data_IF_977618452948
#
_entry.id   IF_977618452948
#
_cell.length_a   1.000
_cell.length_b   1.000
_cell.length_c   1.000
_cell.angle_alpha   90.00
_cell.angle_beta   90.00
_cell.angle_gamma   90.00
#
_symmetry.space_group_name_H-M   'P 1'
#
loop_
_entity.id
_entity.type
_entity.pdbx_description
1 polymer ?
#
# COMPACT_ATOMS: atom_id res chain seq x y z
N UNK A 1 17.29 -20.59 3.86
CA UNK A 1 16.66 -20.33 4.00
C UNK A 1 15.33 -19.93 3.08
N UNK A 2 14.40 -19.86 3.13
CA UNK A 2 12.90 -20.31 2.54
C UNK A 2 12.62 -18.90 2.16
N UNK A 3 12.28 -19.24 0.66
CA UNK A 3 11.35 -18.17 -0.07
C UNK A 3 10.05 -17.72 -0.14
N UNK A 4 9.94 -16.18 0.18
CA UNK A 4 8.52 -15.46 0.05
C UNK A 4 8.63 -15.44 -1.17
N UNK A 5 7.16 -15.61 -2.41
CA UNK A 5 7.29 -15.04 -3.34
C UNK A 5 6.31 -13.91 -3.12
N UNK A 6 6.27 -12.53 -3.22
CA UNK A 6 5.20 -11.83 -2.76
C UNK A 6 4.31 -10.96 -4.17
N UNK A 7 3.40 -10.84 -4.03
CA UNK A 7 2.55 -10.30 -5.58
C UNK A 7 1.81 -9.11 -4.97
N UNK A 8 2.44 -8.19 -5.51
CA UNK A 8 1.94 -6.74 -5.01
C UNK A 8 1.66 -5.80 -5.85
N UNK A 9 -0.03 -4.91 -5.85
CA UNK A 9 0.03 -3.72 -6.24
C UNK A 9 0.18 -2.41 -5.75
N UNK A 10 1.09 -2.87 -5.36
CA UNK A 10 1.40 -1.67 -4.73
C UNK A 10 3.02 -1.37 -4.86
N UNK A 11 3.61 -0.19 -5.15
CA UNK A 11 5.27 0.02 -5.44
C UNK A 11 5.94 0.06 -4.41
N UNK A 12 7.04 -0.52 -4.27
CA UNK A 12 8.03 -0.56 -2.74
C UNK A 12 8.59 1.17 -2.53
N UNK A 13 8.70 1.43 -3.68
CA UNK A 13 9.55 3.10 -3.52
C UNK A 13 8.46 3.84 -3.26
N UNK A 14 7.34 3.44 -3.27
CA UNK A 14 6.23 4.50 -3.34
C UNK A 14 5.69 5.37 -1.99
N UNK A 15 5.06 4.69 -1.24
CA UNK A 15 4.70 4.96 0.26
C UNK A 15 5.21 3.42 1.17
N UNK A 16 5.78 4.17 2.48
CA UNK A 16 6.34 3.23 3.25
C UNK A 16 4.70 2.94 4.27
N UNK A 17 4.12 1.68 3.87
CA UNK A 17 3.08 0.88 4.64
C UNK A 17 3.17 -1.18 5.48
N UNK A 18 2.01 -1.09 5.26
CA UNK A 18 2.00 -2.28 5.65
C UNK A 18 2.71 -3.68 4.64
N UNK A 19 2.78 -3.40 3.59
CA UNK A 19 3.73 -4.52 2.93
C UNK A 19 5.81 -4.29 3.44
N UNK A 20 5.81 -2.89 3.19
CA UNK A 20 7.13 -2.45 3.64
C UNK A 20 7.21 -3.07 5.46
N UNK A 21 6.70 -2.76 6.54
CA UNK A 21 6.55 -3.16 7.49
C UNK A 21 6.87 -4.53 8.11
N UNK A 22 5.85 -5.22 7.08
CA UNK A 22 5.81 -6.96 7.38
C UNK A 22 7.13 -7.20 6.88
N UNK A 23 7.52 -7.11 5.54
CA UNK A 23 8.61 -7.74 4.76
C UNK A 23 9.63 -7.40 5.12
N UNK A 24 10.30 -6.01 5.86
CA UNK A 24 11.41 -5.59 6.12
C UNK A 24 11.96 -6.65 7.35
N UNK A 25 10.76 -6.87 8.43
CA UNK A 25 10.75 -7.53 9.59
C UNK A 25 10.64 -8.88 8.92
N UNK A 26 10.01 -9.79 8.06
CA UNK A 26 10.25 -10.98 7.41
C UNK A 26 11.63 -11.36 7.08
N UNK A 27 12.50 -10.33 6.43
CA UNK A 27 13.50 -10.44 5.59
C UNK A 27 14.58 -11.03 7.00
N UNK A 28 14.84 -10.63 8.04
CA UNK A 28 15.27 -11.79 8.83
C UNK A 28 15.50 -12.55 9.05
N UNK A 29 14.55 -13.78 8.40
CA UNK A 29 14.38 -14.99 8.33
C UNK A 29 13.87 -15.80 7.54
N UNK A 30 13.12 -15.32 6.12
CA UNK A 30 13.62 -15.35 5.12
C UNK A 30 14.07 -14.63 3.71
N UNK A 31 13.82 -14.88 2.51
CA UNK A 31 14.56 -14.23 1.53
C UNK A 31 13.12 -14.19 1.12
N UNK A 32 13.26 -12.58 0.46
CA UNK A 32 11.58 -12.20 0.24
C UNK A 32 12.10 -11.41 -1.17
N UNK A 33 11.36 -12.12 -2.19
CA UNK A 33 11.07 -11.60 -3.73
C UNK A 33 9.78 -11.34 -3.49
N UNK A 34 9.73 -9.67 -4.52
CA UNK A 34 8.37 -8.93 -4.72
C UNK A 34 8.37 -8.66 -5.91
N UNK A 35 7.32 -9.57 -6.23
CA UNK A 35 6.94 -9.15 -7.55
C UNK A 35 5.89 -8.22 -7.88
N UNK A 36 6.03 -6.93 -8.62
CA UNK A 36 4.76 -5.62 -8.62
C UNK A 36 4.59 -6.09 -10.29
N UNK A 37 3.45 -5.00 -9.63
CA UNK A 37 2.55 -4.62 -11.09
C UNK A 37 3.36 -4.16 -12.51
N UNK A 38 3.37 -4.60 -13.21
CA UNK A 38 4.43 -4.31 -14.70
C UNK A 38 4.29 -2.78 -15.11
N UNK A 39 5.11 -2.19 -15.44
CA UNK A 39 5.52 -0.75 -16.20
C UNK A 39 5.19 -0.78 -17.68
N UNK A 40 4.82 0.20 -18.36
CA UNK A 40 4.81 0.12 -19.16
C UNK A 40 6.21 0.48 -20.23
N UNK A 41 6.81 -0.16 -21.03
CA UNK A 41 8.15 0.62 -21.47
C UNK A 41 8.15 0.18 -23.20
N UNK A 42 7.53 0.86 -24.17
CA UNK A 42 7.94 0.82 -25.36
C UNK A 42 8.73 0.72 -25.88
N UNK A 43 10.22 0.74 -25.53
CA UNK A 43 11.57 0.60 -26.06
C UNK A 43 12.13 -0.81 -26.52
N UNK A 44 11.28 -1.94 -25.63
CA UNK A 44 11.74 -3.49 -25.60
C UNK A 44 10.96 -3.88 -25.62
N UNK A 45 11.28 -5.90 -25.14
CA UNK A 45 10.61 -6.94 -24.99
C UNK A 45 10.57 -6.83 -23.45
N UNK A 46 9.42 -7.81 -23.21
CA UNK A 46 8.95 -7.58 -22.01
C UNK A 46 10.32 -8.32 -21.45
N UNK A 47 10.63 -7.47 -20.03
CA UNK A 47 11.66 -8.28 -19.06
C UNK A 47 11.57 -8.05 -17.69
N UNK A 48 12.16 -8.60 -17.09
CA UNK A 48 12.47 -7.98 -15.74
C UNK A 48 13.51 -7.37 -14.81
N UNK A 49 13.50 -5.82 -14.37
CA UNK A 49 14.13 -5.29 -13.65
C UNK A 49 14.02 -6.20 -12.25
N UNK A 50 15.48 -5.78 -11.66
CA UNK A 50 15.18 -7.04 -10.41
C UNK A 50 16.20 -5.42 -9.48
N UNK A 51 16.10 -5.21 -8.15
CA UNK A 51 16.76 -4.10 -7.25
C UNK A 51 16.88 -4.94 -5.82
N UNK A 52 17.84 -4.67 -5.34
CA UNK A 52 17.65 -5.16 -3.42
C UNK A 52 17.92 -3.64 -2.92
N UNK A 53 16.78 -3.23 -2.49
CA UNK A 53 16.76 -2.00 -1.49
C UNK A 53 17.28 -2.14 0.18
N UNK A 54 17.45 -3.98 0.43
CA UNK A 54 17.82 -3.86 1.66
C UNK A 54 18.24 -5.99 1.36
N UNK A 55 18.65 -5.86 2.81
CA UNK A 55 19.33 -7.69 2.54
C UNK A 55 17.93 -8.51 2.35
N UNK A 56 18.50 -9.10 2.03
CA UNK A 56 17.46 -10.65 1.78
C UNK A 56 15.77 -9.98 1.42
N UNK A 57 15.71 -8.57 0.25
CA UNK A 57 14.96 -8.11 0.12
C UNK A 57 14.77 -8.08 -1.50
N UNK A 58 14.58 -8.76 -2.27
CA UNK A 58 14.66 -8.21 -4.11
C UNK A 58 12.94 -8.12 -4.43
N UNK A 59 13.16 -6.65 -5.01
CA UNK A 59 11.94 -5.96 -5.96
C UNK A 59 12.04 -6.42 -7.14
N UNK A 60 10.97 -6.69 -7.84
CA UNK A 60 11.11 -7.79 -9.28
C UNK A 60 9.95 -6.88 -10.05
N UNK A 61 10.36 -5.81 -10.99
CA UNK A 61 9.88 -5.30 -11.86
C UNK A 61 9.54 -5.51 -13.39
N UNK A 62 8.66 -6.39 -13.20
CA UNK A 62 8.27 -6.57 -15.10
C UNK A 62 7.99 -5.55 -15.91
N UNK A 63 9.14 -5.13 -16.60
CA UNK A 63 8.94 -4.20 -17.98
C UNK A 63 8.23 -4.57 -19.08
N UNK A 64 6.93 -4.10 -19.74
CA UNK A 64 6.26 -4.39 -20.94
C UNK A 64 5.92 -3.61 -21.80
N UNK A 65 5.42 -3.96 -23.14
CA UNK A 65 5.20 -2.62 -24.53
C UNK A 65 3.73 -2.69 -24.10
N UNK A 66 3.03 -3.56 -23.32
CA UNK A 66 1.43 -3.24 -22.94
C UNK A 66 1.26 -1.95 -22.17
N UNK A 67 0.76 -0.84 -22.58
CA UNK A 67 0.26 0.15 -21.72
C UNK A 67 -1.47 -0.42 -21.20
N UNK A 68 -1.18 -1.57 -19.94
CA UNK A 68 -2.44 -1.69 -19.32
C UNK A 68 -1.76 -1.68 -17.96
N UNK A 69 -2.83 -1.73 -17.09
CA UNK A 69 -2.88 -1.25 -15.63
C UNK A 69 -3.08 -3.01 -15.06
N UNK A 70 -2.01 -2.50 -14.39
CA UNK A 70 -1.69 -3.76 -12.95
C UNK A 70 -1.59 -5.31 -13.87
N UNK A 71 -2.15 -6.17 -13.10
CA UNK A 71 -1.57 -7.64 -13.59
C UNK A 71 -3.56 -7.83 -14.36
N UNK A 72 -3.14 -6.90 -15.42
CA UNK A 72 -4.14 -7.18 -16.44
C UNK A 72 -3.75 -8.74 -17.06
N UNK A 73 -5.15 -9.44 -17.75
CA UNK A 73 -4.37 -10.46 -18.63
C UNK A 73 -3.27 -11.07 -19.90
N UNK A 74 -3.78 -9.66 -20.57
CA UNK A 74 -2.07 -8.95 -21.56
C UNK A 74 -1.13 -9.39 -21.02
N UNK A 75 -0.80 -8.60 -19.64
CA UNK A 75 -0.05 -8.63 -19.09
C UNK A 75 0.70 -9.80 -18.16
N UNK A 76 -0.12 -10.62 -17.75
CA UNK A 76 0.22 -11.51 -17.21
C UNK A 76 0.70 -12.84 -18.16
N UNK A 77 -0.07 -13.10 -19.63
CA UNK A 77 0.66 -13.38 -20.36
C UNK A 77 2.29 -13.13 -21.06
N UNK A 78 2.45 -11.84 -20.68
CA UNK A 78 4.23 -11.71 -20.80
C UNK A 78 4.77 -11.73 -19.53
N UNK A 79 4.32 -11.34 -18.45
CA UNK A 79 5.07 -11.81 -16.99
C UNK A 79 5.46 -13.48 -16.73
N UNK A 80 4.19 -13.93 -17.35
CA UNK A 80 4.68 -15.68 -16.44
C UNK A 80 6.16 -16.01 -17.22
N UNK A 81 6.25 -15.89 -18.38
CA UNK A 81 7.41 -16.48 -19.12
C UNK A 81 9.33 -15.90 -17.84
N UNK A 82 8.55 -15.08 -17.47
CA UNK A 82 9.62 -14.08 -17.00
C UNK A 82 9.91 -14.49 -15.50
N UNK A 83 8.55 -15.02 -14.96
CA UNK A 83 8.88 -15.53 -13.55
C UNK A 83 9.55 -17.10 -13.71
N UNK A 84 8.95 -18.08 -14.46
CA UNK A 84 9.71 -19.04 -14.69
C UNK A 84 10.90 -19.67 -14.09
N UNK A 85 11.97 -18.39 -14.35
CA UNK A 85 13.46 -18.44 -14.03
C UNK A 85 13.55 -17.79 -12.63
N UNK A 86 12.69 -17.10 -12.18
CA UNK A 86 12.58 -16.25 -10.81
C UNK A 86 13.04 -17.73 -9.95
N UNK A 87 13.30 -18.68 -9.41
CA UNK A 87 13.48 -19.49 -8.43
C UNK A 87 13.96 -20.73 -9.39
N UNK A 88 15.01 -21.44 -8.65
CA UNK A 88 14.99 -23.01 -9.17
C UNK A 88 13.98 -23.72 -9.04
N UNK A 89 13.68 -24.90 -10.34
CA UNK A 89 12.42 -25.56 -10.13
C UNK A 89 12.45 -26.86 -8.70
N UNK A 90 13.51 -27.28 -8.34
CA UNK A 90 13.64 -27.62 -6.85
C UNK A 90 13.10 -27.04 -5.57
N UNK A 91 12.81 -25.49 -5.75
CA UNK A 91 12.96 -24.53 -4.65
C UNK A 91 10.94 -24.37 -4.97
N UNK A 92 10.07 -24.26 -3.43
CA UNK A 92 9.15 -24.34 -3.35
C UNK A 92 9.08 -23.34 -2.12
N UNK A 93 8.75 -21.83 -2.68
CA UNK A 93 8.54 -20.62 -1.81
C UNK A 93 7.38 -20.84 -1.47
N UNK A 94 7.09 -19.65 -0.54
CA UNK A 94 5.82 -19.24 -0.15
C UNK A 94 5.18 -18.43 -0.51
N UNK A 95 3.66 -18.80 -1.25
CA UNK A 95 3.48 -17.81 -2.30
C UNK A 95 2.74 -16.59 -1.67
N UNK A 96 2.77 -15.36 -1.48
CA UNK A 96 2.39 -14.12 -0.41
C UNK A 96 1.20 -12.96 -1.45
N UNK A 97 -0.09 -12.73 -1.39
CA UNK A 97 -0.37 -12.27 -2.26
C UNK A 97 -1.49 -11.30 -1.55
N UNK A 98 -0.96 -10.12 -1.93
CA UNK A 98 -1.73 -8.62 -1.95
C UNK A 98 -2.73 -8.20 -2.54
N UNK A 99 -2.75 -8.94 -4.09
CA UNK A 99 -3.71 -8.72 -4.71
C UNK A 99 -3.96 -9.90 -5.45
N UNK A 100 -5.60 -10.18 -5.59
CA UNK A 100 -5.75 -11.39 -6.14
C UNK A 100 -5.03 -11.40 -7.75
N UNK A 101 -5.40 -9.94 -8.40
CA UNK A 101 -5.73 -9.70 -10.26
C UNK A 101 -3.75 -10.80 -10.21
N UNK A 102 -2.85 -11.24 -9.60
CA UNK A 102 -1.78 -11.95 -9.59
C UNK A 102 -1.91 -13.17 -9.47
N UNK A 103 -2.81 -13.70 -9.40
CA UNK A 103 -3.58 -14.94 -8.77
C UNK A 103 -3.12 -16.00 -10.11
N UNK A 104 -3.09 -15.59 -11.27
CA UNK A 104 -2.60 -16.88 -12.77
C UNK A 104 -1.17 -16.63 -12.50
N UNK A 105 -0.19 -16.06 -12.27
CA UNK A 105 1.27 -16.19 -12.17
C UNK A 105 1.70 -17.26 -10.98
N UNK A 106 0.62 -17.92 -10.41
CA UNK A 106 0.95 -19.07 -9.53
C UNK A 106 1.16 -20.22 -9.80
N UNK A 107 0.52 -20.39 -11.35
CA UNK A 107 1.18 -21.20 -12.33
C UNK A 107 2.60 -21.29 -12.47
N UNK A 108 3.26 -20.37 -12.29
CA UNK A 108 4.71 -20.14 -12.79
C UNK A 108 5.25 -20.86 -11.23
N UNK A 109 4.77 -21.07 -10.19
CA UNK A 109 5.40 -21.91 -9.12
C UNK A 109 5.07 -22.71 -8.62
N UNK A 110 5.93 -23.42 -7.86
CA UNK A 110 5.23 -24.74 -7.23
C UNK A 110 5.47 -24.62 -5.77
N UNK A 111 4.47 -23.36 -4.94
CA UNK A 111 4.91 -23.43 -3.61
C UNK A 111 4.35 -24.04 -2.75
N UNK A 112 4.54 -23.90 -1.67
CA UNK A 112 4.78 -25.15 -0.40
C UNK A 112 3.22 -24.57 0.69
N UNK A 113 2.99 -23.36 0.44
CA UNK A 113 2.37 -22.68 0.84
C UNK A 113 1.62 -21.49 0.23
N UNK A 114 0.47 -21.09 0.26
CA UNK A 114 -0.65 -19.60 -0.33
C UNK A 114 -1.32 -19.26 0.88
N UNK A 115 -0.58 -17.66 0.93
CA UNK A 115 -0.71 -16.63 1.61
C UNK A 115 -1.45 -15.58 1.09
N UNK A 116 -3.12 -15.40 1.85
CA UNK A 116 -3.51 -14.08 1.04
C UNK A 116 -3.85 -12.96 2.25
N UNK A 117 -2.90 -11.86 1.90
CA UNK A 117 -2.84 -10.85 3.21
C UNK A 117 -3.64 -9.67 2.29
N UNK A 118 -5.46 -9.52 2.57
CA UNK A 118 -5.93 -9.20 2.45
C UNK A 118 -6.31 -7.53 3.22
N UNK A 119 -5.44 -6.46 2.92
CA UNK A 119 -5.08 -5.83 3.69
C UNK A 119 -6.07 -4.33 3.10
N UNK A 120 -6.82 -4.41 1.99
CA UNK A 120 -7.95 -3.88 1.44
C UNK A 120 -8.65 -4.39 0.99
N UNK A 121 -10.29 -3.91 0.53
CA UNK A 121 -11.65 -4.43 -0.08
C UNK A 121 -11.06 -4.32 -1.40
N UNK A 122 -10.43 -4.22 -1.99
CA UNK A 122 -9.60 -4.04 -3.52
C UNK A 122 -10.77 -3.50 -4.80
N UNK A 123 -12.16 -4.53 -4.06
CA UNK A 123 -13.41 -4.26 -4.99
C UNK A 123 -14.15 -3.14 -5.09
N UNK A 124 -14.22 -2.46 -3.59
CA UNK A 124 -14.40 -1.12 -3.14
C UNK A 124 -13.95 -0.18 -3.78
N UNK A 125 -12.72 -0.07 -4.57
CA UNK A 125 -12.18 1.45 -4.83
C UNK A 125 -12.51 1.43 -6.14
N UNK A 126 -13.08 2.44 -6.68
CA UNK A 126 -13.31 3.41 -7.96
C UNK A 126 -12.50 2.70 -8.98
N UNK A 127 -13.19 2.55 -10.05
CA UNK A 127 -12.07 1.55 -11.34
C UNK A 127 -11.57 -0.16 -10.69
N UNK A 128 -11.76 -0.42 -9.80
CA UNK A 128 -11.61 -2.25 -10.00
C UNK A 128 -12.04 -3.36 -10.89
N UNK A 129 -11.15 -3.65 -11.33
CA UNK A 129 -11.31 -4.33 -12.41
C UNK A 129 -12.45 -5.43 -12.13
N UNK A 130 -13.41 -5.88 -13.54
CA UNK A 130 -14.35 -6.48 -13.05
C UNK A 130 -13.90 -8.30 -12.66
N UNK A 131 -12.78 -8.67 -13.11
CA UNK A 131 -12.30 -9.76 -12.94
C UNK A 131 -11.52 -10.36 -11.07
N UNK A 132 -11.66 -8.87 -10.71
CA UNK A 132 -11.25 -9.05 -9.29
C UNK A 132 -11.60 -9.64 -8.30
N UNK A 133 -13.22 -10.02 -8.36
CA UNK A 133 -14.01 -10.56 -7.73
C UNK A 133 -13.47 -12.11 -7.78
N UNK A 134 -13.81 -12.52 -9.11
CA UNK A 134 -13.73 -14.18 -9.17
C UNK A 134 -12.66 -14.33 -9.19
N UNK A 135 -10.65 -14.01 -9.50
CA UNK A 135 -9.74 -13.85 -8.90
C UNK A 135 -9.54 -13.80 -7.63
N UNK A 136 -10.39 -12.92 -6.60
CA UNK A 136 -10.04 -13.19 -4.97
C UNK A 136 -11.29 -14.65 -4.87
N UNK A 137 -12.28 -14.96 -4.94
CA UNK A 137 -12.48 -16.43 -5.19
C UNK A 137 -11.94 -17.08 -5.16
N UNK A 138 -11.55 -17.38 -6.36
CA UNK A 138 -10.73 -18.57 -6.79
C UNK A 138 -9.64 -18.40 -5.96
N UNK A 139 -8.66 -17.26 -5.61
CA UNK A 139 -7.39 -17.06 -4.63
C UNK A 139 -8.01 -17.58 -2.85
N UNK A 140 -9.19 -17.61 -2.54
CA UNK A 140 -9.50 -17.34 -0.95
C UNK A 140 -9.78 -19.72 -1.64
N UNK A 141 -10.12 -20.48 -2.47
CA UNK A 141 -10.35 -21.37 -2.56
C UNK A 141 -8.89 -21.80 -2.60
N UNK A 142 -7.74 -21.66 -3.01
CA UNK A 142 -6.62 -21.83 -3.01
C UNK A 142 -5.12 -21.93 -2.31
N UNK A 143 -5.65 -20.30 -1.46
CA UNK A 143 -4.99 -20.06 -0.22
C UNK A 143 -5.09 -21.48 0.91
N UNK A 144 -4.12 -21.38 1.98
CA UNK A 144 -3.73 -22.39 3.25
C UNK A 144 -3.88 -21.26 4.55
N UNK A 145 -3.97 -19.85 3.93
CA UNK A 145 -3.80 -19.05 5.41
C UNK A 145 -4.67 -17.44 4.90
N UNK A 146 -5.22 -16.93 5.57
CA UNK A 146 -5.61 -15.38 5.06
C UNK A 146 -5.36 -15.17 6.14
N UNK A 147 -5.04 -13.35 5.73
CA UNK A 147 -4.73 -12.10 6.70
C UNK A 147 -5.78 -11.25 6.88
N UNK A 148 -6.59 -11.45 7.30
CA UNK A 148 -7.17 -9.81 7.02
C UNK A 148 -6.84 -8.59 8.05
N UNK A 149 -6.26 -7.42 7.26
CA UNK A 149 -5.90 -6.32 7.65
C UNK A 149 -6.98 -5.47 8.16
N UNK A 150 -7.24 -5.41 8.70
CA UNK A 150 -8.96 -4.86 10.29
C UNK A 150 -10.15 -5.76 10.19
N UNK A 151 -10.49 -5.70 11.24
CA UNK A 151 -12.27 -6.46 12.06
C UNK A 151 -12.92 -5.90 10.81
N UNK A 152 -13.09 -5.06 10.09
CA UNK A 152 -14.12 -4.84 8.95
C UNK A 152 -14.07 -6.00 7.90
N UNK A 153 -12.75 -6.09 7.38
CA UNK A 153 -12.54 -7.08 6.55
C UNK A 153 -12.60 -8.50 6.99
N UNK A 154 -12.01 -9.13 8.26
CA UNK A 154 -12.07 -9.80 8.73
C UNK A 154 -13.30 -10.91 8.78
N UNK A 155 -14.49 -9.86 9.46
CA UNK A 155 -16.16 -9.98 9.19
C UNK A 155 -16.82 -9.99 8.06
N UNK A 156 -15.76 -9.49 6.94
CA UNK A 156 -16.71 -9.73 4.90
C UNK A 156 -16.00 -11.52 4.66
N UNK A 157 -14.60 -11.86 5.67
CA UNK A 157 -14.08 -13.11 4.82
C UNK A 157 -14.25 -14.09 5.96
N UNK A 158 -14.24 -13.92 6.93
CA UNK A 158 -14.63 -15.24 8.36
C UNK A 158 -15.56 -16.47 7.37
N UNK A 159 -16.24 -16.29 6.99
CA UNK A 159 -17.02 -17.45 6.33
C UNK A 159 -16.76 -17.97 4.52
N UNK A 160 -16.14 -17.02 4.36
CA UNK A 160 -15.04 -17.52 3.11
C UNK A 160 -14.19 -18.47 3.05
N UNK A 161 -13.38 -18.58 3.72
CA UNK A 161 -12.18 -19.53 4.36
C UNK A 161 -12.08 -19.68 5.78
N UNK A 162 -11.61 -21.30 5.61
CA UNK A 162 -11.57 -21.84 7.09
C UNK A 162 -10.32 -21.02 7.54
N UNK A 163 -9.34 -20.56 7.43
CA UNK A 163 -8.11 -20.62 8.07
C UNK A 163 -8.13 -18.85 8.18
N UNK A 164 -8.64 -17.66 8.56
CA UNK A 164 -8.34 -16.54 8.44
C UNK A 164 -8.78 -15.97 9.89
N UNK A 165 -7.89 -14.79 9.31
CA UNK A 165 -7.01 -14.56 11.15
C UNK A 165 -6.81 -12.82 11.22
N UNK A 166 -7.74 -12.07 11.64
CA UNK A 166 -7.73 -11.10 11.86
C UNK A 166 -6.00 -10.18 12.40
N UNK A 167 -5.27 -9.62 11.41
CA UNK A 167 -4.37 -8.78 11.45
C UNK A 167 -4.35 -7.31 11.57
N UNK A 168 -4.80 -6.23 11.94
CA UNK A 168 -5.07 -5.36 11.53
C UNK A 168 -3.38 -4.19 10.92
N UNK A 169 -3.45 -3.25 10.00
CA UNK A 169 -2.36 -2.99 10.85
C UNK A 169 -2.14 -1.83 11.67
N UNK A 170 -0.96 -2.04 11.89
CA UNK A 170 -0.23 -1.50 12.78
C UNK A 170 0.90 0.18 12.59
N UNK A 171 1.47 0.30 13.94
CA UNK A 171 2.13 1.67 13.88
C UNK A 171 3.42 0.88 14.22
N UNK A 172 4.44 1.50 13.73
CA UNK A 172 6.00 1.56 14.77
C UNK A 172 5.84 2.37 15.40
N UNK A 173 5.76 1.73 16.74
CA UNK A 173 5.63 2.73 17.85
C UNK A 173 7.17 3.17 18.51
N UNK A 174 8.13 2.75 18.21
CA UNK A 174 9.49 3.07 18.47
C UNK A 174 9.59 4.30 17.73
N UNK A 175 9.16 4.14 15.69
CA UNK A 175 9.63 5.50 15.08
C UNK A 175 8.66 6.51 15.65
N UNK A 176 7.47 6.26 15.63
CA UNK A 176 6.39 7.76 16.10
C UNK A 176 6.42 8.16 17.44
N UNK A 177 7.23 7.62 18.46
CA UNK A 177 7.54 8.25 19.74
C UNK A 177 8.66 9.15 19.43
N UNK A 178 9.39 9.21 18.52
CA UNK A 178 10.48 9.96 18.65
C UNK A 178 9.86 11.59 18.86
N UNK A 179 8.35 11.59 18.26
CA UNK A 179 7.67 12.60 18.12
C UNK A 179 7.18 13.41 19.25
N UNK A 180 6.97 12.46 20.40
CA UNK A 180 7.29 12.94 21.72
C UNK A 180 8.17 13.97 22.31
N UNK A 181 9.18 14.63 21.90
CA UNK A 181 10.04 15.28 22.43
C UNK A 181 11.56 14.94 22.34
N UNK A 182 11.98 14.09 20.84
CA UNK A 182 12.93 13.09 20.55
C UNK A 182 13.68 13.72 19.85
N UNK A 183 12.34 14.73 18.91
CA UNK A 183 12.75 15.03 17.47
C UNK A 183 12.37 16.84 17.29
N UNK A 184 13.26 17.99 16.76
CA UNK A 184 12.11 18.76 16.57
C UNK A 184 11.60 18.68 15.08
N UNK A 185 10.37 19.62 15.29
CA UNK A 185 9.77 20.25 13.95
C UNK A 185 10.43 19.94 12.72
N UNK A 186 9.68 19.49 11.95
CA UNK A 186 10.45 19.37 10.26
C UNK A 186 10.41 20.59 9.61
N UNK A 187 11.47 21.49 8.74
CA UNK A 187 11.99 22.98 8.63
C UNK A 187 10.91 23.24 7.60
N UNK A 188 10.27 21.85 7.02
CA UNK A 188 9.28 22.58 5.78
C UNK A 188 8.21 23.11 6.26
N UNK A 189 7.71 23.07 7.71
CA UNK A 189 6.26 23.62 8.61
C UNK A 189 6.66 24.73 9.54
N UNK A 190 7.94 24.86 9.52
CA UNK A 190 8.75 26.03 10.40
C UNK A 190 7.89 27.69 10.47
N UNK A 191 7.64 28.05 8.79
CA UNK A 191 6.84 29.43 8.21
C UNK A 191 5.45 28.93 8.60
N UNK A 192 4.80 27.96 8.91
CA UNK A 192 3.59 27.72 9.80
C UNK A 192 3.15 28.29 10.74
N UNK A 193 2.25 29.25 11.34
CA UNK A 193 2.14 29.51 12.78
C UNK A 193 1.11 28.22 13.12
N UNK A 194 1.22 28.36 14.92
CA UNK A 194 0.16 27.87 14.94
C UNK A 194 -1.22 28.12 15.21
N UNK A 195 -2.35 27.09 15.80
CA UNK A 195 -1.94 25.90 15.88
C UNK A 195 -2.37 24.90 14.44
N UNK A 196 -1.47 23.68 14.74
CA UNK A 196 -1.78 23.05 13.47
C UNK A 196 -2.17 21.97 13.66
N UNK A 197 -2.90 21.52 12.71
CA UNK A 197 -3.66 20.19 12.81
C UNK A 197 -3.39 19.14 11.58
N UNK A 198 -2.43 18.58 11.72
CA UNK A 198 -1.43 17.91 10.64
C UNK A 198 -2.27 16.18 10.64
N UNK A 199 -2.09 16.05 8.96
CA UNK A 199 -2.77 14.67 8.32
C UNK A 199 -1.47 14.23 7.37
N UNK A 200 -1.04 12.81 7.71
CA UNK A 200 -0.64 12.67 6.85
C UNK A 200 -0.86 10.73 6.19
N UNK A 201 -0.87 10.96 5.03
CA UNK A 201 -1.08 9.76 4.57
C UNK A 201 -1.15 9.76 2.91
N UNK A 202 -1.70 9.00 2.13
CA UNK A 202 -2.23 9.55 0.64
C UNK A 202 -3.70 10.37 0.48
N UNK A 203 -3.56 11.18 -0.19
CA UNK A 203 -4.52 12.13 -0.55
C UNK A 203 -5.53 11.98 -1.46
N UNK A 204 -6.42 10.95 -1.64
CA UNK A 204 -6.96 10.45 -2.60
C UNK A 204 -8.93 10.52 -2.44
N UNK A 205 -9.62 9.91 -2.81
CA UNK A 205 -11.28 9.67 -2.94
C UNK A 205 -11.28 9.24 -1.33
N UNK A 206 -10.58 8.83 -0.43
CA UNK A 206 -10.79 8.52 0.95
C UNK A 206 -10.73 9.50 1.72
N UNK A 207 -10.30 10.37 1.16
CA UNK A 207 -10.23 11.96 2.44
C UNK A 207 -11.43 13.02 1.76
N UNK A 208 -11.87 13.06 2.99
CA UNK A 208 -13.07 13.99 2.96
C UNK A 208 -13.12 15.85 2.62
N UNK A 209 -12.83 16.12 1.22
CA UNK A 209 -12.10 17.36 1.14
C UNK A 209 -12.96 17.81 1.04
N UNK A 210 -14.26 17.78 1.69
CA UNK A 210 -15.21 19.10 1.84
C UNK A 210 -15.59 19.71 3.63
N UNK A 211 -14.97 18.27 4.19
CA UNK A 211 -14.65 18.79 5.77
C UNK A 211 -13.17 19.43 5.78
N UNK A 212 -11.80 19.24 4.92
CA UNK A 212 -11.26 19.86 5.22
C UNK A 212 -11.54 21.12 4.69
N UNK A 213 -12.29 21.40 3.90
CA UNK A 213 -12.48 23.00 3.41
C UNK A 213 -13.46 23.31 4.44
N UNK A 214 -14.35 23.03 4.82
CA UNK A 214 -15.30 23.65 6.37
C UNK A 214 -14.35 23.57 7.37
N UNK A 215 -13.50 22.97 7.70
CA UNK A 215 -12.91 23.20 8.98
C UNK A 215 -11.93 24.42 9.05
N UNK A 216 -11.31 24.94 7.32
CA UNK A 216 -10.44 25.78 6.94
C UNK A 216 -11.66 27.12 7.62
N UNK A 217 -12.32 27.10 7.02
CA UNK A 217 -13.21 28.22 6.53
C UNK A 217 -14.33 28.93 8.14
N UNK A 218 -14.42 27.43 9.19
CA UNK A 218 -14.94 27.83 9.95
C UNK A 218 -13.91 28.45 11.04
N UNK A 219 -12.60 27.82 10.75
CA UNK A 219 -11.31 28.53 11.83
C UNK A 219 -10.47 28.77 10.92
N UNK A 220 -10.60 30.20 10.75
CA UNK A 220 -9.42 30.97 9.78
C UNK A 220 -7.82 30.73 10.77
N UNK A 221 -8.00 31.18 12.05
CA UNK A 221 -7.03 30.77 12.48
C UNK A 221 -6.09 28.89 12.56
N UNK A 222 -6.62 28.59 12.31
CA UNK A 222 -5.97 26.82 12.36
C UNK A 222 -5.32 26.99 10.97
N UNK A 223 -4.72 26.01 11.34
CA UNK A 223 -3.40 25.83 10.33
C UNK A 223 -3.32 24.08 9.86
N UNK A 224 -4.02 23.53 8.86
CA UNK A 224 -4.53 22.55 8.32
C UNK A 224 -2.84 22.13 7.08
N UNK A 225 -2.32 20.85 7.44
CA UNK A 225 -1.16 20.46 7.23
C UNK A 225 -1.23 19.19 6.57
N UNK A 226 -1.27 18.86 4.99
CA UNK A 226 -1.14 17.69 4.88
C UNK A 226 -0.31 17.38 4.13
N UNK A 227 0.38 16.12 4.28
CA UNK A 227 1.29 15.56 3.97
C UNK A 227 1.46 14.47 3.19
N UNK A 228 1.45 14.34 2.22
CA UNK A 228 1.47 12.86 1.47
C UNK A 228 1.44 13.59 0.30
N UNK A 229 0.81 12.28 -0.71
CA UNK A 229 1.22 12.27 -2.57
C UNK A 229 -0.66 12.62 -2.72
N UNK A 230 -0.77 13.71 -3.79
CA UNK A 230 -2.43 13.53 -4.54
C UNK A 230 -2.17 12.52 -5.74
N UNK A 231 -3.04 11.17 -5.75
CA UNK A 231 -3.14 10.06 -6.36
C UNK A 231 -4.74 9.94 -6.39
N UNK A 232 -5.21 9.80 -7.65
CA UNK A 232 -6.66 9.16 -8.40
C UNK A 232 -7.59 10.17 -8.37
N UNK A 233 -7.07 11.73 -7.63
CA UNK A 233 -7.76 12.43 -7.65
C UNK A 233 -6.81 13.86 -8.25
N UNK A 234 -7.75 14.81 -8.67
CA UNK A 234 -6.29 16.18 -9.22
C UNK A 234 -6.25 16.97 -8.32
N UNK A 235 -5.41 17.91 -9.29
CA UNK A 235 -4.63 18.98 -7.78
C UNK A 235 -6.03 19.52 -8.05
N UNK A 236 -6.90 20.00 -8.63
CA UNK A 236 -7.83 21.21 -9.04
C UNK A 236 -9.26 20.67 -7.89
N UNK A 237 -9.23 19.37 -7.91
CA UNK A 237 -10.30 18.65 -6.88
C UNK A 237 -10.07 19.62 -5.01
N UNK A 238 -8.42 19.47 -5.18
CA UNK A 238 -7.54 19.95 -3.73
C UNK A 238 -8.77 21.48 -3.17
N UNK A 239 -9.36 21.63 -1.99
CA UNK A 239 -9.30 23.03 -1.55
C UNK A 239 -8.23 23.66 -1.18
N UNK A 240 -8.70 25.11 -1.84
CA UNK A 240 -7.34 25.86 -1.79
C UNK A 240 -8.16 27.02 -0.57
N UNK A 241 -7.20 27.27 0.76
CA UNK A 241 -7.49 28.07 1.35
C UNK A 241 -6.20 28.94 1.87
N UNK A 242 -6.36 30.02 2.39
CA UNK A 242 -4.80 30.83 3.03
C UNK A 242 -3.91 29.41 4.37
N UNK A 243 -5.10 28.73 4.58
CA UNK A 243 -4.78 28.52 5.93
C UNK A 243 -4.43 26.92 5.84
N UNK A 244 -4.34 26.08 4.47
CA UNK A 244 -4.44 24.99 3.92
C UNK A 244 -3.00 24.67 3.03
N UNK A 245 -2.50 23.89 3.78
CA UNK A 245 -0.88 23.68 3.45
C UNK A 245 -0.62 22.43 3.05
N UNK A 246 -0.42 22.35 1.47
CA UNK A 246 -0.12 20.26 0.96
C UNK A 246 1.18 20.58 1.03
N UNK A 247 2.10 19.86 1.67
CA UNK A 247 3.80 20.09 1.93
C UNK A 247 3.93 18.46 0.38
N UNK A 248 3.21 18.05 0.20
CA UNK A 248 4.13 16.82 -1.16
C UNK A 248 3.98 15.71 -0.02
N UNK A 249 4.67 14.79 -0.52
CA UNK A 249 5.38 13.72 -0.20
C UNK A 249 6.43 14.00 0.74
N UNK A 250 6.35 13.33 1.70
CA UNK A 250 7.75 12.91 2.39
C UNK A 250 8.25 11.77 2.42
N UNK A 251 9.52 11.37 2.81
CA UNK A 251 9.96 10.29 3.53
C UNK A 251 9.67 10.01 4.59
N UNK A 252 9.12 8.47 4.75
CA UNK A 252 8.58 7.94 5.84
C UNK A 252 9.59 7.75 7.32
N UNK A 253 10.76 8.59 7.45
CA UNK A 253 11.82 8.44 7.83
C UNK A 253 11.70 10.32 8.66
N UNK A 254 10.74 11.06 7.94
CA UNK A 254 10.60 12.39 8.29
C UNK A 254 9.29 12.04 9.40
N UNK A 255 8.63 11.47 9.02
CA UNK A 255 7.32 11.59 9.51
C UNK A 255 7.19 12.04 11.23
N UNK A 256 8.18 11.47 11.87
CA UNK A 256 7.74 11.84 13.09
C UNK A 256 8.40 13.20 13.99
N UNK A 257 8.96 13.89 12.81
CA UNK A 257 9.49 15.03 13.25
C UNK A 257 8.29 16.03 12.36
N UNK A 258 7.30 15.89 11.32
CA UNK A 258 6.08 16.68 10.96
C UNK A 258 5.15 16.22 12.18
N UNK A 259 4.84 15.32 12.75
CA UNK A 259 4.09 15.07 14.18
C UNK A 259 4.52 15.80 15.35
N UNK A 260 5.81 15.98 15.69
CA UNK A 260 6.24 17.00 16.40
C UNK A 260 5.91 18.31 16.31
N UNK A 261 5.62 18.77 15.41
CA UNK A 261 5.16 20.12 14.96
C UNK A 261 3.78 20.56 15.18
N UNK A 262 2.43 19.56 14.98
CA UNK A 262 1.48 19.32 15.01
C UNK A 262 0.86 19.75 16.60
N UNK A 263 -0.42 20.45 17.06
CA UNK A 263 -1.29 20.35 18.03
C UNK A 263 -2.15 19.29 18.23
N UNK A 264 -2.64 18.76 16.76
CA UNK A 264 -3.63 17.71 17.06
C UNK A 264 -3.37 17.23 15.38
N UNK A 265 -3.29 15.56 15.44
CA UNK A 265 -3.50 14.46 14.50
C UNK A 265 -4.66 14.57 13.93
N UNK A 266 -4.83 14.31 12.72
CA UNK A 266 -6.38 14.81 12.27
C UNK A 266 -6.27 13.56 11.35
N UNK A 267 -7.26 12.54 10.94
CA UNK A 267 -7.73 11.77 10.00
C UNK A 267 -8.82 11.93 9.92
N UNK A 268 -8.85 12.73 8.81
CA UNK A 268 -10.54 13.19 7.69
C UNK A 268 -10.70 12.50 6.68
N UNK A 269 -11.44 11.14 6.94
CA UNK A 269 -11.62 10.32 5.96
C UNK A 269 -13.34 10.09 6.00
N UNK A 270 -13.57 10.31 4.58
CA UNK A 270 -15.04 10.33 3.83
C UNK A 270 -15.81 9.18 4.85
N UNK A 271 -16.97 8.78 4.98
CA UNK A 271 -17.55 7.75 4.86
C UNK A 271 -18.22 7.57 4.03
N UNK A 272 -17.43 6.87 3.37
CA UNK A 272 -18.25 5.74 2.33
C UNK A 272 -17.93 4.00 1.75
N UNK A 273 -17.99 3.57 0.88
CA UNK A 273 -17.98 2.55 0.41
C UNK A 273 -16.18 2.24 0.59
N UNK A 274 -15.11 2.89 -0.07
CA UNK A 274 -13.93 2.56 -0.08
C UNK A 274 -13.41 2.59 1.72
N UNK A 275 -13.43 3.65 2.74
CA UNK A 275 -13.35 3.78 3.57
C UNK A 275 -13.76 2.87 4.51
N UNK A 276 -15.05 1.81 4.00
CA UNK A 276 -15.46 1.06 4.98
C UNK A 276 -14.59 0.16 5.92
N UNK A 277 -14.02 -0.47 5.03
CA UNK A 277 -13.26 -1.58 5.28
C UNK A 277 -11.55 -1.26 5.54
N UNK A 278 -11.38 0.25 5.99
CA UNK A 278 -10.18 0.60 6.28
C UNK A 278 -10.11 0.52 7.67
N UNK A 279 -8.87 0.03 8.08
CA UNK A 279 -8.48 0.25 9.65
C UNK A 279 -7.38 1.39 9.94
N UNK A 280 -7.72 2.73 9.91
CA UNK A 280 -6.44 3.44 10.35
C UNK A 280 -5.61 2.96 11.50
N UNK A 281 -3.86 3.29 10.99
CA UNK A 281 -2.98 3.40 11.98
C UNK A 281 -2.37 4.72 11.84
#
# INVERSE_FOLDING_TARGET
MVTIVVFSHLRWDFVFQRPQHLLTRLARHYRIMIVEEPLHDAAGPARLERSEPLPNITVCRPRTPLDLPGFHDDQIALVAPLLADLLPRSEKPIAWFYTPMALPLLQELTPRLVVYDCMDELASFKKAPRQLLQRESALLNLADLVFAGGPSLYEAKRHRHPNVHCFPSSVDVAHFAQAQGAVDSHPAQDHIPGPRLGFYGVIDERVDLALVAALADDHPDWQLVLVGPVVKITEDELPRRPNIHYLGQRDYADLPRFLAGWDVCLMPFAINEATRFISPT
#
